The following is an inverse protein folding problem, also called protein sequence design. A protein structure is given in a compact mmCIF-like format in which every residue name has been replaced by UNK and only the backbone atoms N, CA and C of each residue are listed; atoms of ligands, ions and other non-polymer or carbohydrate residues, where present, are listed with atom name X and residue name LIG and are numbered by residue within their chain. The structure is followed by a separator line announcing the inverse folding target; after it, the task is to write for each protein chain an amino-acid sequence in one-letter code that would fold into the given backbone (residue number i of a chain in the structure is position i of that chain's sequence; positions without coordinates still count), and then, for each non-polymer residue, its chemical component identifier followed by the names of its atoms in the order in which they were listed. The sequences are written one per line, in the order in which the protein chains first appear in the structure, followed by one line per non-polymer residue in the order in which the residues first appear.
data_IF_381569300496
#
_entry.id   IF_381569300496
#
_cell.length_a   1.000
_cell.length_b   1.000
_cell.length_c   1.000
_cell.angle_alpha   90.00
_cell.angle_beta   90.00
_cell.angle_gamma   90.00
#
_symmetry.space_group_name_H-M   'P 1'
#
loop_
_entity.id
_entity.type
_entity.pdbx_description
1 polymer ?
2 non-polymer ?
3 non-polymer ?
4 water ?
#
# COMPACT_ATOMS: atom_id res chain seq x y z
N UNK A 16 22.80 26.88 -8.36
CA UNK A 16 22.84 26.57 -9.81
C UNK A 16 24.14 25.80 -10.12
N UNK A 17 25.29 26.35 -9.71
CA UNK A 17 26.54 25.58 -9.75
C UNK A 17 26.45 24.28 -8.94
N UNK A 18 25.85 24.33 -7.75
CA UNK A 18 25.81 23.18 -6.85
C UNK A 18 24.65 22.22 -7.04
N UNK A 19 23.90 22.35 -8.12
CA UNK A 19 22.72 21.54 -8.35
C UNK A 19 23.06 20.49 -9.39
N UNK A 20 22.78 19.22 -9.07
CA UNK A 20 23.29 18.09 -9.84
C UNK A 20 22.18 17.05 -9.94
N UNK A 21 21.99 16.51 -11.15
CA UNK A 21 21.08 15.39 -11.36
C UNK A 21 21.88 14.21 -11.88
N UNK A 22 21.81 13.10 -11.15
CA UNK A 22 22.41 11.84 -11.56
C UNK A 22 21.30 10.86 -11.89
N UNK A 23 21.32 10.32 -13.10
CA UNK A 23 20.42 9.24 -13.51
C UNK A 23 21.11 7.93 -13.23
N UNK A 24 20.48 7.08 -12.42
CA UNK A 24 21.15 5.95 -11.79
C UNK A 24 20.30 4.69 -11.98
N UNK A 25 20.90 3.67 -12.60
CA UNK A 25 20.21 2.41 -12.92
C UNK A 25 19.80 1.65 -11.67
N UNK A 26 20.55 1.79 -10.56
CA UNK A 26 20.19 1.16 -9.31
C UNK A 26 20.92 1.89 -8.18
N UNK A 27 20.23 2.09 -7.06
CA UNK A 27 20.76 2.88 -5.94
C UNK A 27 21.76 2.07 -5.13
N UNK A 28 23.00 2.55 -5.06
CA UNK A 28 23.95 1.92 -4.15
C UNK A 28 23.59 2.30 -2.72
N UNK A 29 24.39 1.82 -1.77
CA UNK A 29 24.01 1.92 -0.37
C UNK A 29 23.77 3.37 0.03
N UNK A 30 24.74 4.25 -0.23
CA UNK A 30 24.71 5.62 0.28
C UNK A 30 23.56 6.43 -0.32
N UNK A 31 23.36 6.32 -1.64
CA UNK A 31 22.19 6.89 -2.29
C UNK A 31 20.90 6.44 -1.60
N UNK A 32 20.84 5.18 -1.17
CA UNK A 32 19.66 4.67 -0.48
C UNK A 32 19.46 5.36 0.88
N UNK A 33 20.55 5.61 1.60
CA UNK A 33 20.44 6.24 2.92
C UNK A 33 20.03 7.71 2.83
N UNK A 34 20.49 8.40 1.77
CA UNK A 34 20.04 9.77 1.53
C UNK A 34 18.54 9.82 1.22
N UNK A 35 18.05 8.90 0.37
CA UNK A 35 16.62 8.86 0.06
C UNK A 35 15.77 8.76 1.32
N UNK A 36 16.18 7.92 2.27
CA UNK A 36 15.41 7.75 3.50
C UNK A 36 15.43 9.01 4.35
N UNK A 37 16.52 9.78 4.31
CA UNK A 37 16.51 11.10 4.95
C UNK A 37 15.48 12.01 4.29
N UNK A 38 15.46 12.02 2.95
CA UNK A 38 14.49 12.84 2.23
C UNK A 38 13.06 12.35 2.50
N UNK A 39 12.85 11.04 2.54
CA UNK A 39 11.54 10.45 2.84
C UNK A 39 11.03 10.85 4.20
N UNK A 40 11.86 10.72 5.22
CA UNK A 40 11.46 11.16 6.56
C UNK A 40 11.03 12.62 6.55
N UNK A 41 11.82 13.47 5.88
CA UNK A 41 11.52 14.89 5.83
C UNK A 41 10.18 15.14 5.12
N UNK A 42 9.96 14.48 3.98
CA UNK A 42 8.67 14.59 3.30
C UNK A 42 7.56 13.99 4.15
N UNK A 43 7.80 12.81 4.74
CA UNK A 43 6.85 12.20 5.67
C UNK A 43 6.43 13.16 6.76
N UNK A 44 7.37 13.79 7.45
CA UNK A 44 6.98 14.75 8.46
C UNK A 44 6.24 15.96 7.92
N UNK A 45 6.56 16.43 6.75
CA UNK A 45 5.86 17.63 6.26
C UNK A 45 4.51 17.33 5.61
N UNK A 46 4.36 16.17 4.96
CA UNK A 46 3.14 15.87 4.21
C UNK A 46 2.20 14.90 4.89
N UNK A 47 2.67 14.13 5.86
CA UNK A 47 1.82 13.16 6.55
C UNK A 47 1.89 11.78 5.95
N UNK A 48 1.99 11.71 4.64
CA UNK A 48 2.16 10.47 3.89
C UNK A 48 3.23 10.66 2.83
N UNK A 49 3.73 9.55 2.30
CA UNK A 49 4.76 9.57 1.26
C UNK A 49 4.30 8.74 0.08
N UNK A 50 4.84 9.01 -1.11
CA UNK A 50 4.60 8.13 -2.27
C UNK A 50 5.25 6.76 -2.07
N UNK A 51 4.86 5.80 -2.94
CA UNK A 51 5.46 4.47 -2.87
C UNK A 51 6.87 4.56 -3.44
N UNK A 52 7.88 4.14 -2.68
CA UNK A 52 9.23 4.22 -3.17
C UNK A 52 9.82 2.87 -3.56
N UNK A 53 9.37 1.78 -2.94
CA UNK A 53 9.74 0.41 -3.29
C UNK A 53 11.23 0.17 -3.06
N UNK A 54 11.64 0.30 -1.79
CA UNK A 54 13.05 0.32 -1.45
C UNK A 54 13.75 -0.96 -1.89
N UNK A 55 13.18 -2.11 -1.51
CA UNK A 55 13.73 -3.40 -1.92
C UNK A 55 13.89 -3.49 -3.43
N UNK A 56 13.03 -2.79 -4.18
CA UNK A 56 13.21 -2.72 -5.63
C UNK A 56 14.39 -1.80 -5.98
N UNK A 57 14.55 -0.69 -5.26
CA UNK A 57 15.54 0.31 -5.67
C UNK A 57 16.96 -0.21 -5.64
N UNK A 58 17.17 -1.41 -5.08
CA UNK A 58 18.50 -2.00 -4.98
C UNK A 58 18.86 -2.89 -6.17
N UNK A 59 17.94 -3.19 -7.08
CA UNK A 59 18.25 -4.13 -8.15
C UNK A 59 18.51 -3.41 -9.47
N UNK A 60 19.45 -3.97 -10.24
CA UNK A 60 19.78 -3.47 -11.57
C UNK A 60 18.60 -3.67 -12.53
N UNK A 61 18.37 -2.68 -13.38
CA UNK A 61 17.30 -2.74 -14.36
C UNK A 61 17.85 -2.36 -15.73
N UNK A 62 17.01 -2.52 -16.77
CA UNK A 62 17.51 -2.43 -18.14
C UNK A 62 17.77 -0.99 -18.58
N UNK A 63 17.04 -0.03 -18.03
CA UNK A 63 17.26 1.37 -18.34
C UNK A 63 17.48 2.15 -17.05
N UNK A 64 18.17 3.29 -17.10
CA UNK A 64 18.44 4.07 -15.89
C UNK A 64 17.14 4.62 -15.32
N UNK A 65 16.88 4.31 -14.06
CA UNK A 65 15.50 4.37 -13.60
C UNK A 65 15.26 5.40 -12.50
N UNK A 66 16.14 5.50 -11.51
CA UNK A 66 15.99 6.48 -10.43
C UNK A 66 16.81 7.74 -10.72
N UNK A 67 16.20 8.90 -10.45
CA UNK A 67 16.78 10.20 -10.76
C UNK A 67 16.94 11.03 -9.50
N UNK A 68 18.18 11.44 -9.22
CA UNK A 68 18.56 12.02 -7.93
C UNK A 68 18.97 13.47 -8.16
N UNK A 69 18.31 14.37 -7.45
CA UNK A 69 18.60 15.80 -7.52
C UNK A 69 19.31 16.20 -6.23
N UNK A 70 20.54 16.68 -6.38
CA UNK A 70 21.37 17.13 -5.28
C UNK A 70 21.56 18.63 -5.39
N UNK A 71 21.61 19.29 -4.23
CA UNK A 71 22.00 20.69 -4.11
C UNK A 71 23.14 20.75 -3.12
N UNK A 72 24.33 21.11 -3.60
CA UNK A 72 25.53 21.15 -2.78
C UNK A 72 25.78 19.79 -2.10
N UNK A 73 25.63 18.71 -2.88
CA UNK A 73 25.90 17.36 -2.42
C UNK A 73 24.81 16.76 -1.55
N UNK A 74 23.70 17.46 -1.38
CA UNK A 74 22.63 17.06 -0.48
C UNK A 74 21.43 16.70 -1.34
N UNK A 75 20.88 15.49 -1.12
CA UNK A 75 19.74 15.04 -1.91
C UNK A 75 18.50 15.81 -1.53
N UNK A 76 17.88 16.49 -2.50
CA UNK A 76 16.68 17.29 -2.25
C UNK A 76 15.53 16.89 -3.15
N UNK A 77 15.75 16.00 -4.10
CA UNK A 77 14.68 15.55 -4.99
C UNK A 77 14.98 14.16 -5.48
N UNK A 78 13.92 13.43 -5.80
CA UNK A 78 14.02 12.05 -6.26
C UNK A 78 12.81 11.74 -7.14
N UNK A 79 13.06 11.11 -8.29
CA UNK A 79 12.01 10.61 -9.15
C UNK A 79 12.40 9.21 -9.60
N UNK A 80 11.45 8.29 -9.53
CA UNK A 80 11.73 6.93 -9.96
C UNK A 80 10.55 6.40 -10.76
N UNK A 81 10.85 5.45 -11.64
CA UNK A 81 9.87 4.86 -12.52
C UNK A 81 9.89 3.35 -12.30
N UNK A 82 8.72 2.74 -12.31
CA UNK A 82 8.57 1.37 -11.89
C UNK A 82 7.83 0.58 -12.97
N UNK A 83 8.29 -0.63 -13.22
CA UNK A 83 7.80 -1.47 -14.30
C UNK A 83 7.12 -2.69 -13.68
N UNK A 84 5.79 -2.63 -13.57
CA UNK A 84 5.02 -3.70 -12.97
C UNK A 84 4.13 -4.38 -14.01
N UNK A 88 1.47 0.03 -18.25
CA UNK A 88 1.37 1.11 -17.26
C UNK A 88 2.71 1.36 -16.60
N UNK A 89 2.91 2.52 -16.01
CA UNK A 89 4.15 2.86 -15.25
C UNK A 89 3.84 3.76 -14.04
N UNK A 90 4.46 3.43 -12.92
CA UNK A 90 4.25 4.15 -11.68
C UNK A 90 5.43 5.10 -11.41
N UNK A 91 5.15 6.40 -11.39
CA UNK A 91 6.13 7.46 -11.10
C UNK A 91 6.02 7.87 -9.64
N UNK A 92 7.13 7.80 -8.90
CA UNK A 92 7.22 8.41 -7.57
C UNK A 92 8.15 9.61 -7.61
N UNK A 93 7.69 10.75 -7.09
CA UNK A 93 8.39 12.02 -7.11
C UNK A 93 8.33 12.67 -5.74
N UNK A 94 9.50 13.08 -5.23
CA UNK A 94 9.68 13.54 -3.86
C UNK A 94 10.66 14.70 -3.88
N UNK A 95 10.25 15.85 -3.36
CA UNK A 95 11.11 17.04 -3.34
C UNK A 95 11.11 17.60 -1.92
N UNK A 96 12.29 17.88 -1.40
CA UNK A 96 12.43 18.47 -0.08
C UNK A 96 11.51 19.69 0.04
N UNK A 97 10.72 19.79 1.12
CA UNK A 97 9.85 20.97 1.31
C UNK A 97 10.55 22.32 1.13
N UNK A 98 11.81 22.46 1.57
CA UNK A 98 12.52 23.72 1.40
C UNK A 98 12.57 24.16 -0.06
N UNK A 99 12.68 23.22 -0.98
CA UNK A 99 12.98 23.53 -2.38
C UNK A 99 11.81 23.32 -3.30
N UNK A 100 10.57 23.30 -2.79
CA UNK A 100 9.41 23.07 -3.66
C UNK A 100 9.03 24.34 -4.44
N UNK A 101 8.33 24.13 -5.57
CA UNK A 101 7.92 25.17 -6.52
C UNK A 101 9.10 25.92 -7.14
N UNK A 102 10.25 25.25 -7.28
CA UNK A 102 11.41 25.89 -7.88
C UNK A 102 11.85 25.22 -9.17
N UNK A 103 11.01 24.37 -9.76
CA UNK A 103 11.36 23.63 -10.95
C UNK A 103 11.92 22.24 -10.74
N UNK A 104 12.08 21.77 -9.49
CA UNK A 104 12.82 20.51 -9.27
C UNK A 104 12.08 19.33 -9.88
N UNK A 105 10.81 19.12 -9.52
CA UNK A 105 10.07 18.00 -10.13
C UNK A 105 10.02 18.14 -11.64
N UNK A 106 9.88 19.38 -12.13
CA UNK A 106 9.82 19.62 -13.57
C UNK A 106 11.13 19.21 -14.24
N UNK A 107 12.27 19.52 -13.62
CA UNK A 107 13.50 19.02 -14.23
C UNK A 107 13.57 17.50 -14.13
N UNK A 108 12.99 16.91 -13.07
CA UNK A 108 13.19 15.49 -12.83
C UNK A 108 12.39 14.62 -13.82
N UNK A 109 11.18 15.04 -14.20
CA UNK A 109 10.41 14.20 -15.13
C UNK A 109 11.00 14.28 -16.52
N UNK A 110 11.53 15.44 -16.90
CA UNK A 110 12.23 15.58 -18.18
C UNK A 110 13.38 14.59 -18.30
N UNK A 111 14.13 14.40 -17.22
CA UNK A 111 15.15 13.37 -17.25
C UNK A 111 14.56 11.98 -17.50
N UNK A 112 13.24 11.83 -17.32
CA UNK A 112 12.56 10.60 -17.61
C UNK A 112 11.49 10.74 -18.69
N UNK A 113 11.40 11.87 -19.38
CA UNK A 113 10.33 12.00 -20.36
C UNK A 113 10.78 11.39 -21.68
N UNK A 114 12.10 11.72 -22.20
CA UNK A 114 12.62 10.90 -23.31
C UNK A 114 13.24 9.59 -22.84
N UNK A 115 12.38 8.63 -22.48
CA UNK A 115 12.79 7.22 -22.44
C UNK A 115 11.56 6.30 -22.35
N UNK A 124 1.38 7.21 -17.30
CA UNK A 124 2.10 7.59 -16.08
C UNK A 124 1.19 7.60 -14.82
N UNK A 125 1.41 6.66 -13.90
CA UNK A 125 0.63 6.58 -12.66
C UNK A 125 1.47 7.18 -11.52
N UNK A 126 1.06 8.33 -11.00
CA UNK A 126 1.74 8.95 -9.88
C UNK A 126 1.11 8.52 -8.55
N UNK A 127 1.93 8.11 -7.58
CA UNK A 127 1.43 7.87 -6.23
C UNK A 127 1.61 9.14 -5.41
N UNK A 128 0.56 9.56 -4.72
CA UNK A 128 0.49 10.92 -4.21
C UNK A 128 -0.04 10.92 -2.78
N UNK A 129 0.68 11.53 -1.84
CA UNK A 129 0.15 11.66 -0.48
C UNK A 129 -1.25 12.22 -0.47
N UNK A 130 -2.15 11.49 0.19
CA UNK A 130 -3.56 11.84 0.16
C UNK A 130 -3.77 13.29 0.59
N UNK A 131 -4.57 14.01 -0.19
CA UNK A 131 -5.10 15.37 0.05
C UNK A 131 -4.10 16.46 -0.30
N UNK A 132 -2.86 16.12 -0.69
CA UNK A 132 -1.86 17.17 -0.90
C UNK A 132 -2.10 17.94 -2.19
N UNK A 133 -2.44 17.25 -3.27
CA UNK A 133 -2.32 17.80 -4.62
C UNK A 133 -3.62 17.68 -5.39
N UNK A 134 -4.76 17.65 -4.71
CA UNK A 134 -6.01 17.28 -5.38
C UNK A 134 -6.45 18.36 -6.37
N UNK A 135 -6.50 19.61 -5.90
CA UNK A 135 -6.95 20.71 -6.75
C UNK A 135 -6.13 20.82 -8.03
N UNK A 136 -4.80 20.88 -7.90
CA UNK A 136 -3.99 21.21 -9.07
C UNK A 136 -3.70 20.01 -9.96
N UNK A 137 -3.88 18.77 -9.50
CA UNK A 137 -3.72 17.64 -10.41
C UNK A 137 -4.85 17.58 -11.43
N UNK A 138 -6.10 17.86 -10.99
CA UNK A 138 -7.22 17.93 -11.93
C UNK A 138 -6.99 19.03 -12.96
N UNK A 139 -6.71 20.25 -12.51
CA UNK A 139 -6.59 21.40 -13.41
C UNK A 139 -5.62 21.14 -14.57
N UNK A 140 -4.70 20.22 -14.40
CA UNK A 140 -3.73 19.87 -15.43
C UNK A 140 -4.18 18.67 -16.21
N UNK A 141 -5.27 18.07 -15.80
CA UNK A 141 -5.79 16.93 -16.52
C UNK A 141 -5.34 15.58 -16.02
N UNK A 142 -4.89 15.48 -14.78
CA UNK A 142 -4.72 14.15 -14.20
C UNK A 142 -6.09 13.54 -13.92
N UNK A 143 -6.11 12.21 -13.79
CA UNK A 143 -7.33 11.44 -13.56
C UNK A 143 -7.13 10.53 -12.36
N UNK A 144 -8.04 10.62 -11.40
CA UNK A 144 -7.96 9.83 -10.17
C UNK A 144 -8.33 8.37 -10.45
N UNK A 145 -7.45 7.45 -10.05
CA UNK A 145 -7.71 6.00 -10.19
C UNK A 145 -8.36 5.47 -8.92
N UNK A 146 -7.60 5.38 -7.84
CA UNK A 146 -8.05 4.89 -6.55
C UNK A 146 -6.98 5.24 -5.52
N UNK A 147 -7.30 4.96 -4.26
CA UNK A 147 -6.43 5.30 -3.14
C UNK A 147 -6.04 4.03 -2.39
N UNK A 148 -4.86 4.07 -1.77
CA UNK A 148 -4.39 2.98 -0.93
C UNK A 148 -4.01 3.50 0.45
N UNK A 149 -4.34 2.70 1.47
CA UNK A 149 -4.17 3.08 2.87
C UNK A 149 -3.47 1.96 3.62
N UNK A 150 -2.43 2.33 4.37
CA UNK A 150 -1.83 1.46 5.37
C UNK A 150 -2.38 1.88 6.71
N UNK A 151 -3.05 0.98 7.40
CA UNK A 151 -3.71 1.31 8.64
C UNK A 151 -3.07 0.53 9.76
N UNK A 152 -3.17 1.04 10.98
CA UNK A 152 -2.53 0.42 12.12
C UNK A 152 -3.49 0.47 13.29
N UNK A 153 -3.60 -0.64 13.99
CA UNK A 153 -4.37 -0.74 15.22
C UNK A 153 -3.40 -1.14 16.32
N UNK A 154 -3.17 -0.24 17.27
CA UNK A 154 -2.18 -0.41 18.34
C UNK A 154 -2.81 -0.70 19.69
N UNK A 155 -4.12 -0.53 19.82
CA UNK A 155 -4.85 -0.87 21.03
C UNK A 155 -4.70 -2.36 21.34
N UNK A 156 -4.21 -2.66 22.55
CA UNK A 156 -4.04 -4.05 23.00
C UNK A 156 -5.33 -4.71 23.50
N UNK A 157 -6.47 -3.99 23.51
CA UNK A 157 -7.71 -4.60 23.99
C UNK A 157 -8.43 -5.29 22.84
N UNK A 158 -8.91 -6.53 23.03
CA UNK A 158 -9.68 -7.18 21.98
C UNK A 158 -10.95 -6.42 21.62
N UNK A 159 -11.69 -6.94 20.63
CA UNK A 159 -12.98 -6.38 20.23
C UNK A 159 -14.05 -7.33 20.73
N UNK A 160 -15.12 -6.76 21.28
CA UNK A 160 -16.09 -7.54 22.03
C UNK A 160 -17.50 -7.29 21.51
N UNK A 163 -20.36 -10.33 17.25
CA UNK A 163 -21.48 -11.27 17.38
C UNK A 163 -22.38 -11.24 16.11
N UNK A 164 -21.99 -12.02 15.11
CA UNK A 164 -22.75 -12.30 13.90
C UNK A 164 -22.90 -13.81 13.74
N UNK A 165 -23.86 -14.27 12.90
CA UNK A 165 -23.99 -15.74 12.71
C UNK A 165 -22.91 -16.30 11.78
N UNK A 166 -21.65 -16.11 12.17
CA UNK A 166 -20.51 -16.54 11.38
C UNK A 166 -19.63 -17.46 12.21
N UNK A 167 -19.10 -18.49 11.58
CA UNK A 167 -17.99 -19.24 12.11
C UNK A 167 -16.78 -18.98 11.24
N UNK A 168 -15.61 -19.34 11.77
CA UNK A 168 -14.35 -19.09 11.10
C UNK A 168 -13.49 -20.36 11.10
N UNK A 169 -12.75 -20.55 10.02
CA UNK A 169 -11.76 -21.61 9.97
C UNK A 169 -10.57 -21.15 9.12
N UNK A 170 -9.42 -21.77 9.38
CA UNK A 170 -8.22 -21.51 8.59
C UNK A 170 -8.29 -22.28 7.28
N UNK A 171 -7.97 -21.60 6.18
CA UNK A 171 -7.98 -22.28 4.88
C UNK A 171 -6.80 -23.25 4.75
N UNK A 172 -7.05 -24.32 4.01
CA UNK A 172 -6.06 -25.31 3.61
C UNK A 172 -6.07 -25.39 2.09
N UNK A 173 -5.16 -26.21 1.55
CA UNK A 173 -5.09 -26.40 0.10
C UNK A 173 -6.41 -26.89 -0.49
N UNK A 174 -7.20 -27.61 0.30
CA UNK A 174 -8.50 -28.07 -0.19
C UNK A 174 -9.55 -26.96 -0.24
N UNK A 175 -9.16 -25.72 0.08
CA UNK A 175 -10.03 -24.56 0.00
C UNK A 175 -9.76 -23.73 -1.25
N UNK A 176 -8.88 -24.21 -2.14
CA UNK A 176 -8.54 -23.45 -3.34
C UNK A 176 -9.78 -23.02 -4.16
N UNK A 177 -10.71 -23.93 -4.50
CA UNK A 177 -11.95 -23.46 -5.17
C UNK A 177 -12.67 -22.33 -4.45
N UNK A 178 -12.88 -22.46 -3.14
CA UNK A 178 -13.56 -21.41 -2.37
C UNK A 178 -12.82 -20.10 -2.50
N UNK A 179 -11.49 -20.14 -2.32
CA UNK A 179 -10.67 -18.93 -2.31
C UNK A 179 -10.67 -18.27 -3.68
N UNK A 180 -10.58 -19.07 -4.74
CA UNK A 180 -10.63 -18.53 -6.09
C UNK A 180 -12.00 -17.91 -6.38
N UNK A 181 -13.08 -18.60 -6.00
CA UNK A 181 -14.42 -18.03 -6.17
C UNK A 181 -14.57 -16.68 -5.50
N UNK A 182 -14.13 -16.57 -4.23
CA UNK A 182 -14.25 -15.30 -3.50
C UNK A 182 -13.44 -14.19 -4.16
N UNK A 183 -12.21 -14.48 -4.56
CA UNK A 183 -11.39 -13.49 -5.25
C UNK A 183 -11.97 -13.10 -6.60
N UNK A 184 -12.69 -14.00 -7.26
CA UNK A 184 -13.23 -13.70 -8.59
C UNK A 184 -14.28 -12.59 -8.50
N UNK A 185 -15.15 -12.64 -7.49
CA UNK A 185 -16.24 -11.68 -7.41
C UNK A 185 -15.89 -10.43 -6.60
N UNK A 186 -14.81 -10.45 -5.84
CA UNK A 186 -14.47 -9.32 -4.98
C UNK A 186 -13.30 -8.52 -5.51
N UNK A 187 -12.43 -9.16 -6.28
CA UNK A 187 -11.34 -8.48 -6.96
C UNK A 187 -11.33 -8.97 -8.41
N UNK A 188 -12.34 -8.58 -9.21
CA UNK A 188 -12.44 -9.02 -10.62
C UNK A 188 -11.15 -8.81 -11.41
N UNK A 193 -3.50 -15.65 -12.31
CA UNK A 193 -3.39 -17.05 -11.90
C UNK A 193 -3.74 -17.21 -10.42
N UNK A 194 -5.04 -17.37 -10.14
CA UNK A 194 -5.50 -17.41 -8.76
C UNK A 194 -5.14 -18.72 -8.07
N UNK A 195 -5.29 -19.84 -8.78
CA UNK A 195 -5.03 -21.15 -8.20
C UNK A 195 -3.62 -21.24 -7.62
N UNK A 196 -2.64 -20.76 -8.38
CA UNK A 196 -1.25 -20.92 -7.97
C UNK A 196 -0.82 -19.82 -7.01
N UNK A 197 -1.36 -18.61 -7.18
CA UNK A 197 -1.19 -17.57 -6.16
C UNK A 197 -1.64 -18.08 -4.78
N UNK A 198 -2.86 -18.61 -4.67
CA UNK A 198 -3.33 -19.13 -3.38
C UNK A 198 -2.53 -20.35 -2.94
N UNK A 199 -2.10 -21.19 -3.89
CA UNK A 199 -1.18 -22.26 -3.55
C UNK A 199 0.11 -21.72 -2.93
N UNK A 200 0.66 -20.66 -3.48
CA UNK A 200 1.85 -20.05 -2.95
C UNK A 200 1.62 -19.44 -1.57
N UNK A 201 0.56 -18.66 -1.42
CA UNK A 201 0.23 -18.09 -0.12
C UNK A 201 0.06 -19.20 0.92
N UNK A 202 -0.75 -20.22 0.61
CA UNK A 202 -1.06 -21.19 1.65
C UNK A 202 0.17 -22.00 2.06
N UNK A 203 1.12 -22.21 1.14
CA UNK A 203 2.33 -22.96 1.46
C UNK A 203 3.39 -22.11 2.14
N UNK A 204 3.26 -20.78 2.13
CA UNK A 204 4.18 -19.93 2.87
C UNK A 204 3.78 -19.90 4.35
N UNK A 205 4.75 -20.16 5.23
CA UNK A 205 4.48 -20.32 6.65
C UNK A 205 4.23 -19.00 7.39
N UNK A 206 4.56 -17.85 6.79
CA UNK A 206 4.22 -16.60 7.41
C UNK A 206 2.80 -16.15 7.09
N UNK A 207 2.13 -16.83 6.15
CA UNK A 207 0.80 -16.48 5.67
C UNK A 207 -0.25 -17.49 6.11
N UNK A 208 -1.41 -16.98 6.48
CA UNK A 208 -2.59 -17.82 6.68
C UNK A 208 -3.77 -17.08 6.09
N UNK A 209 -4.84 -17.82 5.80
CA UNK A 209 -6.08 -17.24 5.31
C UNK A 209 -7.20 -17.74 6.20
N UNK A 210 -8.04 -16.82 6.66
CA UNK A 210 -9.22 -17.12 7.45
C UNK A 210 -10.44 -17.10 6.54
N UNK A 211 -11.27 -18.11 6.62
CA UNK A 211 -12.50 -18.17 5.84
C UNK A 211 -13.67 -17.96 6.78
N UNK A 212 -14.62 -17.14 6.36
CA UNK A 212 -15.80 -16.81 7.13
C UNK A 212 -16.95 -17.63 6.57
N UNK A 213 -17.65 -18.38 7.41
CA UNK A 213 -18.75 -19.24 6.98
C UNK A 213 -20.07 -18.71 7.50
N UNK A 214 -21.05 -18.58 6.62
CA UNK A 214 -22.42 -18.26 7.01
C UNK A 214 -23.20 -19.56 6.93
N UNK A 215 -23.49 -20.15 8.09
CA UNK A 215 -23.95 -21.54 8.15
C UNK A 215 -22.87 -22.30 7.42
N UNK A 216 -23.21 -23.06 6.39
CA UNK A 216 -22.33 -23.95 5.68
C UNK A 216 -21.82 -23.33 4.40
N UNK A 217 -22.01 -22.01 4.23
CA UNK A 217 -21.57 -21.28 3.04
C UNK A 217 -20.40 -20.40 3.38
N UNK A 218 -19.29 -20.50 2.62
CA UNK A 218 -18.21 -19.52 2.78
C UNK A 218 -18.59 -18.20 2.13
N UNK A 219 -18.55 -17.13 2.88
CA UNK A 219 -18.93 -15.84 2.43
C UNK A 219 -17.83 -14.79 2.46
N UNK A 220 -16.67 -15.20 2.92
CA UNK A 220 -15.57 -14.33 2.99
C UNK A 220 -14.25 -14.89 3.40
N UNK A 221 -13.26 -14.02 3.31
CA UNK A 221 -11.92 -14.37 3.64
C UNK A 221 -11.01 -13.19 4.00
N UNK A 222 -10.01 -13.45 4.79
CA UNK A 222 -8.98 -12.46 5.10
C UNK A 222 -7.62 -13.16 5.16
N UNK A 223 -6.61 -12.50 4.64
CA UNK A 223 -5.26 -13.03 4.66
C UNK A 223 -4.53 -12.39 5.82
N UNK A 224 -3.70 -13.16 6.50
CA UNK A 224 -2.88 -12.68 7.60
C UNK A 224 -1.45 -12.97 7.21
N UNK A 225 -0.57 -11.99 7.36
CA UNK A 225 0.85 -12.22 7.24
C UNK A 225 1.41 -11.98 8.62
N UNK A 226 1.94 -13.02 9.21
CA UNK A 226 2.42 -12.95 10.59
C UNK A 226 3.87 -12.50 10.63
N UNK A 227 4.17 -11.60 11.56
CA UNK A 227 5.54 -11.32 11.99
C UNK A 227 5.63 -11.54 13.50
N UNK A 228 6.83 -11.32 14.05
CA UNK A 228 7.07 -11.54 15.48
C UNK A 228 6.26 -10.59 16.36
N UNK A 229 6.21 -9.30 16.01
CA UNK A 229 5.56 -8.30 16.84
C UNK A 229 4.22 -7.83 16.29
N UNK A 230 3.82 -8.30 15.12
CA UNK A 230 2.67 -7.73 14.45
C UNK A 230 2.23 -8.66 13.33
N UNK A 231 1.04 -8.39 12.81
CA UNK A 231 0.53 -9.17 11.70
C UNK A 231 -0.32 -8.21 10.86
N UNK A 232 -0.37 -8.51 9.57
CA UNK A 232 -0.96 -7.62 8.60
C UNK A 232 -2.10 -8.35 7.92
N UNK A 233 -3.30 -7.74 8.00
CA UNK A 233 -4.48 -8.23 7.27
C UNK A 233 -4.46 -7.69 5.85
N UNK A 234 -4.89 -8.50 4.88
CA UNK A 234 -5.02 -8.01 3.51
C UNK A 234 -6.05 -8.86 2.77
N UNK A 235 -6.44 -8.36 1.59
CA UNK A 235 -7.24 -9.13 0.65
C UNK A 235 -8.55 -9.59 1.25
N UNK A 236 -9.11 -8.73 2.10
CA UNK A 236 -10.37 -9.01 2.77
C UNK A 236 -11.50 -8.99 1.76
N UNK A 237 -12.28 -10.05 1.73
CA UNK A 237 -13.37 -10.11 0.77
C UNK A 237 -14.63 -10.66 1.44
N UNK A 238 -15.76 -10.02 1.19
CA UNK A 238 -17.08 -10.55 1.50
C UNK A 238 -17.87 -10.64 0.19
N UNK A 239 -18.56 -11.76 -0.02
CA UNK A 239 -19.42 -11.88 -1.18
C UNK A 239 -20.28 -10.62 -1.34
N UNK A 240 -20.46 -10.10 -2.55
CA UNK A 240 -21.32 -8.91 -2.73
C UNK A 240 -22.71 -9.04 -2.11
N UNK A 241 -23.35 -10.22 -2.25
CA UNK A 241 -24.70 -10.46 -1.74
C UNK A 241 -24.77 -10.51 -0.23
N UNK A 242 -23.63 -10.69 0.46
CA UNK A 242 -23.60 -10.76 1.91
C UNK A 242 -23.02 -9.48 2.53
N UNK A 243 -22.75 -8.47 1.73
CA UNK A 243 -22.22 -7.23 2.26
C UNK A 243 -23.33 -6.43 2.93
N UNK A 244 -22.94 -5.46 3.75
CA UNK A 244 -23.91 -4.65 4.46
C UNK A 244 -24.58 -5.32 5.64
N UNK A 245 -24.13 -6.50 6.04
CA UNK A 245 -24.71 -7.23 7.17
C UNK A 245 -23.78 -7.32 8.37
N UNK A 246 -22.67 -6.56 8.38
CA UNK A 246 -21.71 -6.68 9.44
C UNK A 246 -20.74 -7.85 9.34
N UNK A 247 -20.75 -8.62 8.25
CA UNK A 247 -19.86 -9.77 8.19
C UNK A 247 -18.40 -9.33 8.05
N UNK A 248 -18.16 -8.27 7.26
CA UNK A 248 -16.81 -7.74 7.12
C UNK A 248 -16.20 -7.32 8.45
N UNK A 249 -16.95 -6.55 9.24
CA UNK A 249 -16.48 -6.12 10.55
C UNK A 249 -16.29 -7.30 11.49
N UNK A 250 -17.21 -8.27 11.45
CA UNK A 250 -17.05 -9.48 12.26
C UNK A 250 -15.79 -10.25 11.87
N UNK A 251 -15.52 -10.33 10.55
CA UNK A 251 -14.33 -11.06 10.08
C UNK A 251 -13.05 -10.38 10.55
N UNK A 252 -12.97 -9.04 10.38
CA UNK A 252 -11.77 -8.31 10.78
C UNK A 252 -11.59 -8.33 12.29
N UNK A 253 -12.69 -8.12 13.04
CA UNK A 253 -12.67 -8.22 14.49
C UNK A 253 -12.17 -9.60 14.96
N UNK A 254 -12.59 -10.67 14.28
CA UNK A 254 -12.08 -12.01 14.57
C UNK A 254 -10.57 -12.09 14.32
N UNK A 255 -10.10 -11.49 13.24
CA UNK A 255 -8.67 -11.59 12.93
C UNK A 255 -7.84 -10.77 13.91
N UNK A 256 -8.31 -9.57 14.25
CA UNK A 256 -7.68 -8.77 15.30
C UNK A 256 -7.54 -9.57 16.59
N UNK A 257 -8.65 -10.13 17.09
CA UNK A 257 -8.58 -10.87 18.34
C UNK A 257 -7.63 -12.04 18.22
N UNK A 258 -7.70 -12.76 17.09
CA UNK A 258 -6.81 -13.88 16.89
C UNK A 258 -5.35 -13.43 16.93
N UNK A 259 -5.06 -12.28 16.34
CA UNK A 259 -3.70 -11.76 16.38
C UNK A 259 -3.31 -11.39 17.83
N UNK A 260 -4.23 -10.80 18.61
CA UNK A 260 -3.84 -10.36 19.95
C UNK A 260 -3.62 -11.54 20.88
N UNK A 261 -4.43 -12.59 20.70
CA UNK A 261 -4.25 -13.82 21.45
C UNK A 261 -2.86 -14.42 21.28
N UNK A 262 -2.17 -14.10 20.19
CA UNK A 262 -0.82 -14.63 19.99
C UNK A 262 0.25 -13.71 20.53
N UNK A 263 -0.12 -12.58 21.13
CA UNK A 263 0.86 -11.72 21.78
C UNK A 263 1.41 -10.64 20.90
N UNK A 264 0.91 -10.46 19.68
CA UNK A 264 1.30 -9.31 18.89
C UNK A 264 0.75 -8.03 19.49
N UNK A 265 1.48 -6.95 19.34
CA UNK A 265 1.05 -5.66 19.83
C UNK A 265 0.47 -4.77 18.73
N UNK A 266 0.25 -5.31 17.54
CA UNK A 266 -0.14 -4.40 16.47
C UNK A 266 -0.79 -5.19 15.35
N UNK A 267 -1.89 -4.66 14.84
CA UNK A 267 -2.53 -5.19 13.65
C UNK A 267 -2.39 -4.12 12.57
N UNK A 268 -1.82 -4.47 11.43
CA UNK A 268 -1.79 -3.57 10.29
C UNK A 268 -2.80 -4.01 9.26
N UNK A 269 -3.10 -3.12 8.33
CA UNK A 269 -4.12 -3.42 7.35
C UNK A 269 -3.84 -2.57 6.12
N UNK A 270 -3.85 -3.22 4.97
CA UNK A 270 -3.74 -2.53 3.70
C UNK A 270 -5.06 -2.71 3.00
N UNK A 271 -5.66 -1.61 2.55
CA UNK A 271 -6.90 -1.66 1.81
C UNK A 271 -6.87 -0.61 0.72
N UNK A 272 -7.32 -0.99 -0.48
CA UNK A 272 -7.47 -0.08 -1.59
C UNK A 272 -8.94 0.26 -1.79
N UNK A 273 -9.23 1.53 -2.02
CA UNK A 273 -10.61 1.96 -2.16
C UNK A 273 -10.67 2.98 -3.28
N UNK A 274 -11.89 3.28 -3.71
CA UNK A 274 -12.13 4.41 -4.59
C UNK A 274 -12.73 5.60 -3.85
N UNK A 275 -13.13 5.41 -2.59
CA UNK A 275 -13.85 6.46 -1.89
C UNK A 275 -13.52 6.39 -0.40
N UNK A 276 -13.36 7.56 0.21
CA UNK A 276 -12.94 7.62 1.62
C UNK A 276 -14.00 7.03 2.54
N UNK A 277 -15.28 7.15 2.16
CA UNK A 277 -16.38 6.57 2.91
C UNK A 277 -16.10 5.12 3.32
N UNK A 278 -15.32 4.39 2.52
CA UNK A 278 -15.10 2.97 2.78
C UNK A 278 -14.24 2.71 4.02
N UNK A 279 -13.50 3.71 4.53
CA UNK A 279 -12.59 3.49 5.67
C UNK A 279 -13.30 3.50 7.02
N UNK A 280 -14.54 4.00 7.09
CA UNK A 280 -15.22 4.04 8.37
C UNK A 280 -15.31 2.67 8.98
N UNK A 281 -15.54 1.66 8.14
CA UNK A 281 -15.45 0.26 8.54
C UNK A 281 -14.26 0.02 9.48
N UNK A 282 -13.07 0.40 9.01
CA UNK A 282 -11.85 0.13 9.77
C UNK A 282 -11.63 1.14 10.90
N UNK A 283 -12.06 2.40 10.73
CA UNK A 283 -11.99 3.37 11.82
C UNK A 283 -12.80 2.90 13.03
N UNK A 284 -13.92 2.24 12.80
CA UNK A 284 -14.76 1.71 13.88
C UNK A 284 -14.09 0.61 14.70
N UNK A 285 -13.23 -0.18 14.04
CA UNK A 285 -12.50 -1.27 14.71
C UNK A 285 -11.22 -0.81 15.38
N UNK A 286 -10.89 0.48 15.33
CA UNK A 286 -9.72 1.02 16.00
C UNK A 286 -8.53 1.28 15.12
N UNK A 287 -8.64 1.10 13.82
CA UNK A 287 -7.54 1.36 12.91
C UNK A 287 -7.37 2.86 12.67
N UNK A 288 -6.12 3.29 12.59
CA UNK A 288 -5.74 4.65 12.27
C UNK A 288 -4.95 4.63 10.97
N UNK A 289 -5.10 5.69 10.18
CA UNK A 289 -4.29 5.83 8.98
C UNK A 289 -2.85 6.15 9.36
N UNK A 290 -1.92 5.37 8.84
CA UNK A 290 -0.50 5.65 8.99
C UNK A 290 0.11 6.21 7.71
N UNK A 291 -0.45 5.83 6.57
CA UNK A 291 -0.06 6.36 5.28
C UNK A 291 -1.26 6.29 4.35
N UNK A 292 -1.35 7.20 3.40
CA UNK A 292 -2.48 7.24 2.49
C UNK A 292 -2.04 7.86 1.17
N UNK A 293 -2.22 7.10 0.08
CA UNK A 293 -1.84 7.54 -1.26
C UNK A 293 -3.04 7.54 -2.23
N UNK A 294 -3.07 8.53 -3.10
CA UNK A 294 -4.00 8.58 -4.21
C UNK A 294 -3.21 8.37 -5.50
N UNK A 295 -3.64 7.39 -6.32
CA UNK A 295 -3.03 7.14 -7.61
C UNK A 295 -3.70 7.99 -8.68
N UNK A 296 -2.96 8.86 -9.31
CA UNK A 296 -3.42 9.73 -10.36
C UNK A 296 -2.81 9.35 -11.71
N UNK A 297 -3.45 9.68 -12.83
CA UNK A 297 -2.92 9.33 -14.14
C UNK A 297 -2.84 10.41 -15.21
N UNK A 298 -1.86 10.19 -16.11
CA UNK A 298 -1.61 11.09 -17.23
C UNK A 298 -0.75 10.57 -18.41
N UNK A 299 -0.71 11.26 -19.54
CA UNK A 299 0.05 11.08 -20.79
C UNK A 299 -0.16 12.27 -21.77
#
# INVERSE_FOLDING_TARGET
MGSSHHHHHHSSGLVPRGSMITQVNQLDELQLKDLKTLRAECKKNDGSIPNLYIHILKQHRSLPTSFLYYQNGALIGFLSIYFFYDDAVEVAVLVSPQYRRQGIAKQLIKEALPLIKSQNYFNLIFSCPSRLNDNWLTSKGFTYLHSEYFMERDDLNPILDYIRPLSFRMATLEDIPILCGLDEVCFPDKNQDSVHRFQQILNEREYEIVIAMLNNHPIGKSHIRWQTKRATLSDIAILPKEQGKGFGSALIAHCINMILSEGKSRVDLDVETHNKKALNLYIQLGFHIQNACDYWSINVNQLAK
#
